data_IF_851027445366
#
_entry.id   IF_851027445366
#
_cell.length_a   1.000
_cell.length_b   1.000
_cell.length_c   1.000
_cell.angle_alpha   90.00
_cell.angle_beta   90.00
_cell.angle_gamma   90.00
#
_symmetry.space_group_name_H-M   'P 1'
#
loop_
_entity.id
_entity.type
_entity.pdbx_description
1 polymer ?
#
# COMPACT_ATOMS: atom_id res chain seq x y z
N UNK A 1 7.23 4.64 -15.57
CA UNK A 1 7.78 4.04 -14.32
C UNK A 1 6.67 5.33 -13.70
N UNK A 2 5.77 4.80 -13.00
CA UNK A 2 4.95 5.71 -11.85
C UNK A 2 6.05 6.32 -11.09
N UNK A 3 5.43 8.00 -10.97
CA UNK A 3 6.10 8.59 -9.42
C UNK A 3 5.24 8.34 -8.14
N UNK A 4 5.79 7.68 -7.31
CA UNK A 4 5.83 7.71 -5.87
C UNK A 4 5.54 9.17 -5.37
N UNK A 5 3.92 8.93 -4.44
CA UNK A 5 3.47 10.27 -4.14
C UNK A 5 3.22 9.41 -2.80
N UNK A 6 3.24 10.24 -1.42
CA UNK A 6 3.15 9.78 0.06
C UNK A 6 2.52 10.45 0.70
N UNK A 7 0.94 10.07 1.28
CA UNK A 7 0.31 11.30 1.99
C UNK A 7 0.91 10.89 3.31
N UNK A 8 0.37 12.52 4.06
CA UNK A 8 0.84 12.44 5.37
C UNK A 8 0.32 11.44 5.96
N UNK A 9 -0.52 11.01 5.68
CA UNK A 9 -1.15 9.57 6.74
C UNK A 9 -0.41 8.54 6.60
N UNK A 10 -0.49 8.23 5.31
CA UNK A 10 0.81 7.05 5.22
C UNK A 10 2.09 7.46 5.68
N UNK A 11 2.65 8.48 5.46
CA UNK A 11 3.98 8.57 6.42
C UNK A 11 4.00 8.49 7.99
N UNK A 12 3.01 8.44 8.45
CA UNK A 12 2.97 8.52 10.23
C UNK A 12 2.31 7.14 10.26
N UNK A 13 1.69 6.32 9.06
CA UNK A 13 0.98 4.88 9.37
C UNK A 13 2.84 4.01 9.36
N UNK A 14 3.74 4.52 8.27
CA UNK A 14 4.73 3.64 7.57
C UNK A 14 5.61 3.73 8.99
N UNK A 15 5.98 5.09 9.82
CA UNK A 15 6.81 4.96 11.14
C UNK A 15 6.19 4.59 11.95
N UNK A 16 4.46 3.88 12.51
CA UNK A 16 4.48 2.87 13.14
C UNK A 16 4.56 1.56 13.01
N UNK A 17 4.48 1.34 11.89
CA UNK A 17 4.87 -0.11 11.53
C UNK A 17 5.97 -0.64 11.09
N UNK A 18 6.96 0.18 10.47
CA UNK A 18 8.44 0.54 11.01
C UNK A 18 9.12 -0.19 12.47
N UNK A 19 8.52 0.13 13.46
CA UNK A 19 8.70 -0.27 15.19
C UNK A 19 7.36 -1.42 15.25
N UNK A 20 6.96 -1.72 14.39
CA UNK A 20 5.81 -2.87 14.74
C UNK A 20 6.30 -4.67 14.73
N UNK A 21 5.52 -4.97 14.33
CA UNK A 21 5.80 -6.72 13.91
C UNK A 21 6.43 -6.61 13.03
N UNK A 22 6.15 -6.42 11.37
CA UNK A 22 7.08 -6.50 10.55
C UNK A 22 8.14 -5.66 10.53
N UNK A 23 8.50 -5.03 11.48
CA UNK A 23 10.08 -3.74 11.46
C UNK A 23 11.06 -4.75 10.43
N UNK A 24 11.91 -5.85 10.73
CA UNK A 24 12.93 -6.11 10.07
C UNK A 24 12.93 -6.72 8.45
N UNK A 25 11.73 -6.99 7.90
CA UNK A 25 11.00 -6.95 6.34
C UNK A 25 10.61 -5.88 5.66
N UNK A 26 9.74 -5.04 6.46
CA UNK A 26 8.86 -4.09 5.81
C UNK A 26 9.48 -3.31 4.75
N UNK A 27 10.62 -3.13 4.74
CA UNK A 27 11.94 -2.22 3.83
C UNK A 27 11.82 -3.61 2.21
N UNK A 28 12.20 -4.30 3.20
CA UNK A 28 11.92 -5.40 1.88
C UNK A 28 10.76 -5.53 0.82
N UNK A 29 10.00 -5.94 1.47
CA UNK A 29 8.24 -6.29 1.06
C UNK A 29 7.72 -4.98 -0.13
N UNK A 30 8.06 -3.83 1.19
CA UNK A 30 7.61 -2.51 0.07
C UNK A 30 8.34 -2.20 -0.79
N UNK A 31 9.62 -2.58 -0.83
CA UNK A 31 10.62 -2.18 -2.80
C UNK A 31 10.17 -3.28 -3.49
N UNK A 32 9.41 -4.66 -3.10
CA UNK A 32 9.08 -5.43 -4.04
C UNK A 32 7.87 -5.00 -4.91
N UNK A 33 6.83 -4.10 -3.56
CA UNK A 33 5.45 -4.30 -4.01
C UNK A 33 5.62 -3.01 -4.63
N UNK A 34 6.16 -2.20 -4.28
CA UNK A 34 6.31 -0.80 -5.54
C UNK A 34 7.22 -0.85 -6.78
N UNK A 35 7.98 -1.83 -6.62
CA UNK A 35 8.87 -2.10 -7.57
C UNK A 35 7.46 -2.43 -8.69
N UNK A 36 7.21 -3.71 -8.43
CA UNK A 36 5.94 -4.18 -9.53
C UNK A 36 4.89 -2.74 -10.13
N UNK A 37 4.18 -2.05 -8.77
CA UNK A 37 3.28 -1.59 -8.96
C UNK A 37 4.16 0.17 -10.29
N UNK A 38 5.00 0.38 -9.36
CA UNK A 38 5.47 1.64 -10.22
C UNK A 38 5.74 1.09 -11.75
N UNK A 39 5.80 -0.12 -12.31
CA UNK A 39 6.50 -0.78 -13.28
C UNK A 39 5.19 -0.94 -13.83
N UNK A 40 3.82 -0.97 -13.56
CA UNK A 40 2.43 -1.18 -14.06
C UNK A 40 2.27 -2.86 -14.15
N UNK A 41 3.14 -3.19 -13.30
CA UNK A 41 2.88 -4.90 -13.65
C UNK A 41 1.97 -5.67 -12.39
N UNK A 42 1.04 -6.78 -12.93
CA UNK A 42 0.17 -7.36 -12.42
C UNK A 42 1.30 -7.81 -10.83
N UNK A 43 0.56 -7.31 -9.92
CA UNK A 43 0.88 -7.85 -8.22
C UNK A 43 0.27 -9.68 -8.23
N UNK A 44 1.35 -10.45 -7.44
CA UNK A 44 1.25 -11.44 -7.15
C UNK A 44 -0.11 -12.05 -6.55
N UNK A 45 -0.78 -12.94 -6.87
CA UNK A 45 -1.90 -13.02 -6.23
C UNK A 45 -2.12 -12.91 -4.50
N UNK A 46 -0.85 -13.66 -3.90
CA UNK A 46 -0.68 -12.99 -2.64
C UNK A 46 -1.02 -12.14 -1.65
N UNK A 47 -0.43 -11.38 -2.30
CA UNK A 47 -0.84 -10.11 -2.27
C UNK A 47 -2.39 -9.36 -2.18
N UNK A 48 -3.41 -10.26 -2.77
CA UNK A 48 -4.70 -10.24 -2.37
C UNK A 48 -5.50 -8.75 -3.37
N UNK A 49 -4.18 -8.24 -4.24
CA UNK A 49 -4.79 -6.55 -4.46
C UNK A 49 -6.05 -6.61 -5.07
N UNK A 50 -6.92 -5.79 -4.83
CA UNK A 50 -8.45 -5.77 -5.01
C UNK A 50 -9.18 -4.16 -4.89
N UNK A 51 -9.60 -3.61 -5.59
CA UNK A 51 -10.53 -2.54 -5.97
C UNK A 51 -11.68 -2.14 -4.64
N UNK A 52 -11.94 -1.01 -3.76
CA UNK A 52 -12.40 -0.88 -2.71
C UNK A 52 -14.00 -0.19 -3.34
N UNK A 53 -14.54 -0.39 -2.41
CA UNK A 53 -15.45 -0.18 -2.85
C UNK A 53 -15.92 1.47 -2.35
N UNK A 54 -17.56 2.01 -2.40
CA UNK A 54 -18.13 3.34 -1.60
C UNK A 54 -17.20 4.33 -2.27
N UNK A 55 -17.04 5.24 -0.95
CA UNK A 55 -16.51 6.68 -1.08
C UNK A 55 -14.60 5.89 -1.43
N UNK A 56 -14.49 4.82 -1.40
CA UNK A 56 -12.46 4.14 -1.69
C UNK A 56 -12.78 3.63 -3.28
N UNK A 57 -13.78 4.13 -4.17
CA UNK A 57 -13.90 3.72 -5.18
C UNK A 57 -12.30 3.52 -6.32
N UNK A 58 -12.09 4.76 -5.68
CA UNK A 58 -10.54 5.05 -6.62
C UNK A 58 -9.57 4.60 -6.00
N UNK A 59 -9.49 3.64 -4.82
CA UNK A 59 -8.43 2.82 -4.07
C UNK A 59 -8.22 1.70 -4.19
N UNK A 60 -7.35 1.09 -3.99
CA UNK A 60 -6.91 -0.71 -4.17
C UNK A 60 -6.27 -0.71 -2.62
N UNK A 61 -6.64 -2.00 -2.29
CA UNK A 61 -6.62 -2.47 -1.40
C UNK A 61 -5.88 -3.57 -1.11
N UNK A 62 -4.40 -3.82 -0.95
CA UNK A 62 -3.37 -4.57 -1.38
C UNK A 62 -2.50 -5.18 0.26
N UNK A 63 -2.65 -6.71 0.47
CA UNK A 63 -2.54 -7.27 1.66
C UNK A 63 -1.05 -7.83 1.13
N UNK A 64 0.04 -7.06 1.84
CA UNK A 64 1.55 -7.08 2.02
C UNK A 64 1.95 -8.25 3.23
N UNK A 65 1.01 -8.44 4.07
CA UNK A 65 0.80 -9.21 4.50
C UNK A 65 -0.81 -9.75 5.13
N UNK A 66 -0.62 -10.59 5.69
CA UNK A 66 -1.94 -10.76 6.96
C UNK A 66 -2.72 -9.73 7.51
N UNK A 67 -2.02 -9.41 8.56
CA UNK A 67 -2.05 -8.03 9.38
C UNK A 67 -1.54 -6.49 8.52
N UNK A 68 -1.01 -6.47 7.62
CA UNK A 68 -0.50 -5.01 6.68
C UNK A 68 -0.67 -5.07 5.47
N UNK A 69 -1.55 -4.02 5.50
CA UNK A 69 -2.23 -3.72 4.40
C UNK A 69 -1.81 -2.40 3.93
N UNK A 70 -1.30 -2.39 2.35
CA UNK A 70 -1.50 -0.79 1.50
C UNK A 70 -2.40 -0.46 1.06
N UNK A 71 -2.94 0.98 1.46
CA UNK A 71 -4.13 1.23 0.80
C UNK A 71 -3.28 2.14 -0.49
N UNK A 72 -3.67 2.46 -1.66
CA UNK A 72 -2.90 2.78 -2.90
C UNK A 72 -3.84 3.80 -3.58
N UNK A 73 -3.55 4.70 -4.82
CA UNK A 73 -4.39 4.91 -6.08
C UNK A 73 -3.30 5.35 -7.05
N UNK A 74 -3.92 5.48 -7.68
CA UNK A 74 -3.27 5.93 -9.16
C UNK A 74 -4.50 7.36 -9.35
N UNK A 75 -3.83 8.51 -9.21
CA UNK A 75 -4.75 9.93 -9.51
C UNK A 75 -5.05 10.36 -10.42
N UNK A 76 -3.68 9.80 -11.39
CA UNK A 76 -3.52 10.46 -12.68
C UNK A 76 -2.99 8.91 -13.11
N UNK A 77 -2.47 8.88 -14.26
CA UNK A 77 -1.93 7.87 -15.41
C UNK A 77 0.17 8.08 -15.18
N UNK A 78 0.41 8.82 -14.44
CA UNK A 78 1.93 9.45 -14.13
C UNK A 78 2.12 8.60 -12.60
N UNK A 79 0.90 8.99 -11.24
CA UNK A 79 1.43 9.17 -9.86
C UNK A 79 1.01 7.78 -9.36
N UNK A 80 1.80 6.97 -9.09
CA UNK A 80 1.29 5.80 -7.36
C UNK A 80 1.06 6.82 -6.21
N UNK A 81 -0.01 7.07 -5.75
CA UNK A 81 -0.18 7.56 -4.39
C UNK A 81 -0.30 6.51 -3.45
N UNK A 82 0.41 6.22 -2.19
CA UNK A 82 0.47 5.72 -1.02
C UNK A 82 -0.73 6.41 0.08
N UNK A 83 -1.95 5.61 0.11
CA UNK A 83 -3.09 6.53 1.10
C UNK A 83 -2.70 6.58 2.51
N UNK A 84 -2.44 5.00 2.63
CA UNK A 84 -2.72 4.22 4.35
C UNK A 84 -1.60 3.11 4.23
N UNK A 85 -1.25 2.69 5.39
CA UNK A 85 -0.58 1.72 5.81
C UNK A 85 -0.80 1.03 7.63
N UNK A 86 -0.88 -0.40 7.81
CA UNK A 86 -1.46 -0.79 8.44
C UNK A 86 -2.13 -2.20 8.68
N UNK A 87 -2.82 -2.56 9.47
CA UNK A 87 -3.29 -3.73 9.78
C UNK A 87 -4.60 -3.01 9.63
N UNK A 88 -6.04 -4.29 9.29
CA UNK A 88 -7.27 -3.73 8.69
C UNK A 88 -7.98 -2.49 9.88
N UNK A 89 -8.08 -3.60 11.33
CA UNK A 89 -8.23 -2.53 13.01
C UNK A 89 -7.88 -1.66 13.15
N UNK A 90 -6.59 -0.85 12.21
CA UNK A 90 -6.05 0.43 12.37
C UNK A 90 -6.36 1.28 11.39
N UNK A 91 -6.97 0.51 10.14
CA UNK A 91 -7.40 1.16 8.89
C UNK A 91 -9.08 1.55 8.89
N UNK A 92 -9.53 1.07 10.38
CA UNK A 92 -11.08 1.00 10.28
C UNK A 92 -11.86 0.18 9.14
N UNK A 93 -11.47 -0.77 8.06
CA UNK A 93 -11.76 -1.73 7.27
C UNK A 93 -11.81 -3.23 7.91
#
# INVERSE_FOLDING_TARGET
MLTIERTSQFKRDYKRESKGKYRSVLEIIFVEVLTELINERPLEESYRDHGLSGNWKDHRDCHIKPDLVLIYRNPDKETLQLVRLGSHSELGL
#
